data_IF_216057289675
#
_entry.id   IF_216057289675
#
_cell.length_a   1.000
_cell.length_b   1.000
_cell.length_c   1.000
_cell.angle_alpha   90.00
_cell.angle_beta   90.00
_cell.angle_gamma   90.00
#
_symmetry.space_group_name_H-M   'P 1'
#
loop_
_entity.id
_entity.type
_entity.pdbx_description
1 polymer ?
#
# COMPACT_ATOMS: atom_id res chain seq x y z
N UNK A 1 -4.99 -23.54 0.98
CA UNK A 1 -6.45 -22.77 1.16
C UNK A 1 -5.67 -21.53 0.39
N UNK A 2 -6.61 -21.49 -0.64
CA UNK A 2 -6.32 -19.93 -1.52
C UNK A 2 -7.11 -18.79 -1.22
N UNK A 3 -6.23 -17.46 -1.70
CA UNK A 3 -7.02 -16.57 -0.99
C UNK A 3 -8.07 -16.21 -2.12
N UNK A 4 -9.11 -15.73 -0.93
CA UNK A 4 -10.97 -15.01 -1.41
C UNK A 4 -10.83 -14.15 -1.87
N UNK A 5 -10.79 -14.24 -3.15
CA UNK A 5 -11.49 -12.35 -3.36
C UNK A 5 -13.07 -12.47 -2.95
N UNK A 6 -13.38 -10.85 -2.36
CA UNK A 6 -14.74 -10.66 -2.13
C UNK A 6 -15.12 -9.09 -2.73
N UNK A 7 -16.10 -8.88 -2.95
CA UNK A 7 -16.86 -7.70 -4.14
C UNK A 7 -17.18 -6.58 -2.92
N UNK A 8 -16.43 -5.31 -2.57
CA UNK A 8 -17.14 -5.11 -1.41
C UNK A 8 -17.30 -3.77 -2.40
N UNK A 9 -18.41 -3.03 -2.62
CA UNK A 9 -18.18 -1.95 -3.52
C UNK A 9 -17.52 -0.22 -2.68
N UNK A 10 -17.93 -0.43 -1.20
CA UNK A 10 -16.96 0.28 -0.48
C UNK A 10 -15.74 0.71 -0.60
N UNK A 11 -14.91 -0.83 -0.80
CA UNK A 11 -13.38 -0.89 -1.12
C UNK A 11 -13.38 -0.23 -2.33
N UNK A 12 -13.76 -0.51 -3.07
CA UNK A 12 -13.51 -0.04 -4.75
C UNK A 12 -13.54 1.23 -4.80
N UNK A 13 -14.82 2.00 -4.47
CA UNK A 13 -14.78 3.29 -4.57
C UNK A 13 -13.54 4.04 -3.27
N UNK A 14 -12.95 3.35 -2.48
CA UNK A 14 -12.50 3.97 -0.98
C UNK A 14 -11.03 4.07 -1.97
N UNK A 15 -10.64 2.48 -2.77
CA UNK A 15 -9.63 2.74 -3.09
C UNK A 15 -9.55 3.43 -4.61
N UNK A 16 -10.31 3.57 -4.93
CA UNK A 16 -10.13 4.43 -6.33
C UNK A 16 -9.99 6.11 -5.25
N UNK A 17 -10.11 6.23 -4.62
CA UNK A 17 -10.39 8.00 -4.04
C UNK A 17 -8.83 8.19 -3.46
N UNK A 18 -8.62 7.23 -2.24
CA UNK A 18 -7.94 7.45 -1.38
C UNK A 18 -6.06 7.31 -2.63
N UNK A 19 -5.93 6.17 -3.25
CA UNK A 19 -4.95 6.07 -3.82
C UNK A 19 -4.64 7.36 -4.98
N UNK A 20 -5.69 7.79 -5.51
CA UNK A 20 -5.53 8.89 -6.26
C UNK A 20 -5.53 10.34 -5.76
N UNK A 21 -5.84 10.56 -4.53
CA UNK A 21 -5.54 11.81 -3.65
C UNK A 21 -3.98 11.92 -3.06
N UNK A 22 -3.57 10.48 -2.72
CA UNK A 22 -2.60 10.44 -1.80
C UNK A 22 -1.41 10.00 -3.21
N UNK A 23 -1.88 9.89 -3.72
CA UNK A 23 -0.25 10.09 -5.03
C UNK A 23 -0.59 11.24 -5.49
N UNK A 24 -1.57 11.77 -6.21
CA UNK A 24 -1.83 13.06 -6.29
C UNK A 24 -0.72 14.07 -6.02
N UNK A 25 -1.56 14.07 -5.05
CA UNK A 25 -0.66 14.98 -3.32
C UNK A 25 0.73 14.97 -3.75
N UNK A 26 1.31 13.50 -3.33
CA UNK A 26 2.64 13.54 -3.44
C UNK A 26 3.34 13.91 -5.01
N UNK A 27 2.27 13.41 -6.39
CA UNK A 27 2.86 14.26 -7.50
C UNK A 27 3.32 15.61 -7.67
N UNK A 28 2.04 16.70 -7.00
CA UNK A 28 2.14 17.91 -7.02
C UNK A 28 3.24 18.20 -6.24
N UNK A 29 3.73 17.93 -4.99
CA UNK A 29 4.80 18.19 -4.30
C UNK A 29 6.43 18.01 -5.14
N UNK A 30 6.24 16.76 -5.97
CA UNK A 30 7.44 16.65 -6.78
C UNK A 30 7.55 17.15 -8.02
N UNK A 31 6.18 18.33 -8.46
CA UNK A 31 6.31 18.36 -10.24
C UNK A 31 6.43 17.16 -10.98
N UNK A 32 5.49 16.25 -11.08
CA UNK A 32 5.58 14.92 -11.66
C UNK A 32 4.02 15.15 -11.83
N UNK A 33 2.74 15.51 -11.95
CA UNK A 33 1.46 15.71 -12.22
C UNK A 33 1.49 15.07 -13.75
N UNK A 34 0.91 14.14 -13.57
CA UNK A 34 -0.31 13.79 -14.59
C UNK A 34 -1.46 13.39 -14.90
N UNK A 35 -2.34 13.92 -16.02
CA UNK A 35 -3.96 13.05 -15.94
C UNK A 35 -4.01 11.38 -15.88
N UNK A 36 -2.91 11.23 -16.79
CA UNK A 36 -2.37 9.55 -16.96
C UNK A 36 -2.40 8.85 -15.57
N UNK A 37 -0.94 9.18 -14.64
CA UNK A 37 -0.92 9.08 -13.48
C UNK A 37 -2.04 9.17 -12.74
N UNK A 38 -2.94 10.30 -12.02
CA UNK A 38 -3.87 10.20 -11.76
C UNK A 38 -5.23 9.07 -11.68
N UNK A 39 -5.55 8.96 -13.09
CA UNK A 39 -6.56 7.79 -13.09
C UNK A 39 -5.86 6.44 -13.30
N UNK A 40 -4.58 6.47 -13.63
CA UNK A 40 -4.19 4.91 -13.63
C UNK A 40 -4.14 4.35 -12.10
N UNK A 41 -3.43 5.46 -11.49
CA UNK A 41 -3.41 5.07 -9.98
C UNK A 41 -4.92 4.65 -9.13
N UNK A 42 -5.52 5.74 -9.36
CA UNK A 42 -7.53 5.39 -9.36
C UNK A 42 -7.45 4.48 -9.50
N UNK A 43 -7.32 3.93 -10.66
CA UNK A 43 -7.67 2.09 -11.44
C UNK A 43 -7.24 0.92 -10.46
N UNK A 44 -5.82 1.09 -10.29
CA UNK A 44 -5.38 0.32 -9.39
C UNK A 44 -5.46 0.26 -8.01
N UNK A 45 -5.70 1.50 -7.47
CA UNK A 45 -6.39 1.68 -6.18
C UNK A 45 -8.21 0.64 -6.17
N UNK A 46 -8.88 0.82 -6.89
CA UNK A 46 -9.64 0.88 -6.83
C UNK A 46 -10.52 -0.50 -7.41
N UNK A 47 -9.40 -0.89 -8.56
CA UNK A 47 -9.98 -2.32 -8.91
C UNK A 47 -8.88 -3.43 -8.42
N UNK A 48 -7.62 -2.98 -8.26
CA UNK A 48 -6.59 -4.02 -7.68
C UNK A 48 -6.25 -4.14 -6.26
N UNK A 49 -5.87 -2.94 -5.71
CA UNK A 49 -5.66 -2.63 -3.97
C UNK A 49 -6.64 -3.10 -3.16
N UNK A 50 -7.86 -2.95 -4.01
CA UNK A 50 -9.35 -2.67 -3.18
C UNK A 50 -10.12 -4.58 -2.90
N UNK A 51 -9.21 -5.48 -3.98
CA UNK A 51 -9.07 -6.52 -3.79
C UNK A 51 -8.76 -7.96 -3.43
N UNK A 52 -7.48 -6.91 -3.62
CA UNK A 52 -5.86 -7.98 -2.78
C UNK A 52 -6.11 -7.69 -1.33
N UNK A 53 -5.66 -6.30 -1.20
CA UNK A 53 -5.30 -6.24 0.63
C UNK A 53 -6.56 -6.90 1.27
N UNK A 54 -7.37 -6.43 1.04
CA UNK A 54 -9.26 -7.40 2.45
C UNK A 54 -8.90 -8.76 2.27
N UNK A 55 -8.46 -9.34 1.25
CA UNK A 55 -8.31 -10.85 0.30
C UNK A 55 -7.24 -11.74 1.70
N UNK A 56 -6.17 -10.85 1.70
CA UNK A 56 -4.85 -11.34 2.22
C UNK A 56 -4.98 -10.79 3.77
N UNK A 57 -5.75 -10.05 4.23
CA UNK A 57 -6.01 -9.10 5.59
C UNK A 57 -7.02 -10.48 5.77
N UNK A 58 -7.85 -11.25 5.69
CA UNK A 58 -8.80 -12.25 5.86
C UNK A 58 -8.36 -13.46 5.56
N UNK A 59 -7.01 -13.81 5.10
CA UNK A 59 -6.37 -14.38 4.99
C UNK A 59 -5.56 -14.93 6.31
N UNK A 60 -4.70 -13.48 6.78
CA UNK A 60 -4.51 -13.46 8.02
C UNK A 60 -5.62 -13.98 9.16
N UNK A 61 -7.01 -13.27 9.06
CA UNK A 61 -7.64 -13.64 10.04
C UNK A 61 -8.56 -15.49 10.17
N UNK A 62 -8.00 -15.79 9.38
CA UNK A 62 -8.18 -17.57 9.01
C UNK A 62 -7.29 -18.23 9.38
N UNK A 63 -5.63 -17.94 8.86
CA UNK A 63 -4.36 -18.13 9.43
C UNK A 63 -3.95 -17.98 11.01
N UNK A 64 -4.18 -17.14 11.57
CA UNK A 64 -3.45 -16.80 12.84
C UNK A 64 -5.13 -15.40 13.33
N UNK A 65 -6.36 -16.72 13.55
CA UNK A 65 -7.52 -15.94 14.42
C UNK A 65 -6.99 -15.08 15.47
N UNK A 66 -7.51 -14.16 15.68
CA UNK A 66 -7.33 -13.37 16.74
C UNK A 66 -7.58 -13.68 17.92
N UNK A 67 -6.89 -13.87 19.36
CA UNK A 67 -6.45 -14.37 20.25
C UNK A 67 -5.82 -12.90 21.37
N UNK A 68 -6.02 -13.60 22.53
CA UNK A 68 -5.11 -12.80 23.49
C UNK A 68 -3.26 -13.45 23.26
N UNK A 69 -2.54 -12.28 23.14
CA UNK A 69 -1.13 -12.87 23.77
C UNK A 69 -0.07 -12.11 22.55
N UNK A 70 1.46 -11.46 23.21
CA UNK A 70 1.59 -10.96 21.97
C UNK A 70 2.17 -11.10 21.23
N UNK A 71 2.70 -12.51 20.84
CA UNK A 71 3.42 -13.53 20.24
C UNK A 71 2.46 -13.44 18.56
N UNK A 72 0.74 -13.65 19.06
CA UNK A 72 -0.44 -13.50 18.09
C UNK A 72 -0.50 -12.10 17.66
N UNK A 73 -0.63 -11.28 17.82
CA UNK A 73 -0.16 -9.90 17.01
C UNK A 73 1.07 -9.67 16.66
N UNK A 74 2.12 -9.61 16.73
CA UNK A 74 3.29 -10.01 16.75
C UNK A 74 3.04 -10.60 15.02
N UNK A 75 2.68 -11.76 15.35
CA UNK A 75 2.97 -12.71 14.02
C UNK A 75 1.82 -12.34 12.80
N UNK A 76 0.70 -11.46 13.34
CA UNK A 76 -0.38 -10.70 12.42
C UNK A 76 0.38 -9.54 11.97
N UNK A 77 0.79 -8.88 12.62
CA UNK A 77 1.62 -7.63 11.97
C UNK A 77 2.84 -8.13 10.97
N UNK A 78 3.88 -9.07 11.30
CA UNK A 78 4.85 -9.59 10.60
C UNK A 78 4.14 -9.87 9.06
N UNK A 79 3.44 -10.87 9.11
CA UNK A 79 2.46 -11.74 7.56
C UNK A 79 1.48 -10.60 6.54
N UNK A 80 1.44 -8.97 7.53
CA UNK A 80 1.01 -8.51 6.77
C UNK A 80 1.94 -7.23 6.55
N UNK A 81 3.28 -7.18 6.83
CA UNK A 81 4.74 -6.40 6.49
C UNK A 81 5.04 -7.34 5.36
N UNK A 82 5.15 -8.24 5.34
CA UNK A 82 5.84 -10.11 4.36
C UNK A 82 4.65 -9.61 3.27
N UNK A 83 3.33 -9.50 3.51
CA UNK A 83 2.46 -8.85 1.86
C UNK A 83 2.83 -7.35 1.22
N UNK A 84 3.28 -6.52 2.16
CA UNK A 84 4.08 -5.42 1.94
C UNK A 84 5.11 -4.81 1.70
N UNK A 85 6.05 -6.19 1.01
CA UNK A 85 7.14 -6.74 0.94
C UNK A 85 7.62 -5.98 -0.04
N UNK A 86 8.99 -6.23 -0.62
CA UNK A 86 9.88 -4.91 -1.77
C UNK A 86 9.49 -5.14 -3.46
N UNK A 87 9.18 -6.24 -3.92
CA UNK A 87 7.80 -6.51 -5.06
C UNK A 87 6.81 -5.92 -4.88
N UNK A 88 6.05 -5.50 -3.62
CA UNK A 88 4.53 -5.10 -3.60
C UNK A 88 4.92 -3.43 -3.58
N UNK A 89 6.08 -3.08 -3.13
CA UNK A 89 6.59 -1.69 -3.63
C UNK A 89 7.01 -1.29 -5.01
N UNK A 90 7.79 -1.78 -5.93
CA UNK A 90 8.72 -2.29 -7.06
C UNK A 90 7.12 -1.88 -8.00
N UNK A 91 6.15 -3.00 -7.51
CA UNK A 91 4.75 -3.24 -8.54
C UNK A 91 4.01 -1.78 -8.34
N UNK A 92 4.11 -1.04 -7.22
CA UNK A 92 3.45 0.18 -7.43
C UNK A 92 4.21 1.30 -8.09
N UNK A 93 5.80 1.09 -7.69
CA UNK A 93 6.24 2.35 -8.80
C UNK A 93 6.45 1.86 -10.12
N UNK A 94 5.84 0.93 -10.44
CA UNK A 94 6.02 0.51 -11.86
C UNK A 94 4.92 0.83 -12.56
N UNK A 95 3.91 1.00 -11.74
CA UNK A 95 2.36 1.36 -12.30
C UNK A 95 2.60 2.95 -12.43
N UNK A 96 2.76 3.38 -11.07
CA UNK A 96 3.21 4.93 -10.65
C UNK A 96 4.24 5.54 -12.63
N UNK A 97 5.20 4.72 -12.97
CA UNK A 97 6.20 4.85 -13.71
C UNK A 97 5.31 5.11 -15.57
N UNK A 98 4.62 3.43 -15.45
CA UNK A 98 3.90 3.43 -16.89
C UNK A 98 2.18 4.15 -16.44
N UNK A 99 1.99 4.64 -15.82
CA UNK A 99 1.18 5.27 -16.17
C UNK A 99 0.80 6.77 -15.89
N UNK A 100 2.57 7.52 -15.28
CA UNK A 100 2.92 8.67 -16.23
C UNK A 100 3.92 9.05 -17.56
N UNK A 101 3.75 7.45 -18.03
CA UNK A 101 3.93 7.75 -19.29
C UNK A 101 5.60 7.32 -19.55
N UNK A 102 6.41 6.72 -18.72
CA UNK A 102 7.67 6.67 -18.14
C UNK A 102 8.12 5.15 -18.55
N UNK A 103 7.97 4.45 -19.08
CA UNK A 103 7.92 3.32 -19.88
C UNK A 103 9.28 2.95 -19.69
N UNK A 104 10.06 3.50 -20.15
CA UNK A 104 11.15 3.52 -20.97
C UNK A 104 12.03 3.34 -19.51
N UNK A 105 11.69 4.23 -18.26
CA UNK A 105 12.40 4.04 -17.08
C UNK A 105 12.21 3.27 -16.28
N UNK A 106 11.47 2.05 -16.55
CA UNK A 106 10.60 1.01 -16.07
C UNK A 106 12.12 0.04 -15.80
N UNK A 107 13.01 -0.48 -14.83
CA UNK A 107 14.10 -1.38 -14.69
C UNK A 107 13.84 -2.47 -13.49
N UNK A 108 15.12 -2.95 -13.92
CA UNK A 108 15.64 -3.55 -12.65
C UNK A 108 15.82 -2.74 -11.77
N UNK A 109 16.46 -2.07 -11.56
CA UNK A 109 16.32 -0.77 -10.45
C UNK A 109 15.40 -0.73 -9.37
N UNK A 110 14.55 -0.32 -10.40
CA UNK A 110 13.12 -0.12 -9.21
C UNK A 110 12.93 -1.54 -8.02
N UNK A 111 13.40 -2.47 -8.15
CA UNK A 111 13.89 -3.23 -7.09
C UNK A 111 14.61 -2.53 -6.13
N UNK A 112 15.78 -2.79 -6.37
CA UNK A 112 16.77 -1.78 -5.39
C UNK A 112 15.98 -0.75 -4.65
N UNK A 113 15.57 0.15 -5.06
CA UNK A 113 14.98 1.44 -4.78
C UNK A 113 13.74 0.85 -3.54
N UNK A 114 13.36 -0.26 -4.20
CA UNK A 114 11.62 -0.88 -3.44
C UNK A 114 12.54 -1.22 -2.38
N UNK A 115 13.67 -1.94 -2.16
CA UNK A 115 14.15 -2.82 -0.99
C UNK A 115 14.85 -2.08 -0.21
N UNK A 116 15.27 -1.11 -0.63
CA UNK A 116 15.66 0.07 0.39
C UNK A 116 14.70 1.05 0.98
N UNK A 117 13.73 1.73 0.46
CA UNK A 117 12.63 1.92 0.94
C UNK A 117 12.30 1.20 1.77
N UNK A 118 11.69 -0.07 1.82
CA UNK A 118 10.98 -1.11 2.45
C UNK A 118 11.82 -1.43 3.66
N UNK A 119 13.60 -1.48 4.09
CA UNK A 119 14.35 -1.65 4.69
C UNK A 119 13.93 -0.18 5.67
N UNK A 120 14.26 1.14 4.71
CA UNK A 120 13.86 1.92 5.87
C UNK A 120 12.87 2.29 6.56
N UNK A 121 11.61 1.56 5.97
CA UNK A 121 10.09 2.03 6.36
C UNK A 121 9.84 0.71 7.93
N UNK A 122 10.65 -0.23 7.46
CA UNK A 122 10.09 -1.17 8.49
C UNK A 122 9.25 -1.37 9.55
N UNK A 123 10.15 -0.38 10.32
CA UNK A 123 9.66 0.53 12.02
C UNK A 123 8.46 0.88 11.89
N UNK A 124 7.96 2.28 11.07
CA UNK A 124 7.22 2.64 10.69
C UNK A 124 5.96 1.57 10.36
N UNK A 125 6.16 0.98 9.52
CA UNK A 125 5.18 0.07 8.58
C UNK A 125 4.87 -1.10 9.62
N UNK A 126 5.51 -2.20 9.85
CA UNK A 126 5.57 -2.78 11.41
C UNK A 126 4.42 -2.26 12.42
N UNK A 127 4.44 -1.31 13.20
CA UNK A 127 4.03 -0.67 13.67
C UNK A 127 2.69 0.31 13.32
N UNK A 128 2.62 0.37 12.33
CA UNK A 128 1.33 0.46 11.31
C UNK A 128 0.60 -0.59 11.32
N UNK A 129 1.01 -1.40 10.66
CA UNK A 129 0.19 -3.03 10.22
C UNK A 129 0.14 -3.59 11.53
N UNK A 130 0.79 -3.38 12.98
CA UNK A 130 0.25 -3.73 14.13
C UNK A 130 -0.85 -3.79 14.36
N UNK A 131 -0.94 -1.83 14.47
CA UNK A 131 -2.38 -1.43 14.61
C UNK A 131 -3.41 -1.65 13.93
N UNK A 132 -3.17 -1.61 12.76
CA UNK A 132 -4.72 -2.26 11.34
C UNK A 132 -4.77 -3.43 12.08
N UNK A 133 -3.59 -4.64 12.26
CA UNK A 133 -4.17 -5.76 12.39
C UNK A 133 -4.78 -6.28 13.42
N UNK A 134 -4.72 -5.69 14.85
CA UNK A 134 -5.15 -5.85 16.01
C UNK A 134 -6.08 -5.16 16.42
N UNK A 135 -6.11 -3.99 15.92
CA UNK A 135 -7.14 -2.51 16.91
C UNK A 135 -8.18 -2.40 15.74
N UNK A 136 -7.78 -2.44 14.37
CA UNK A 136 -9.02 -2.31 13.64
C UNK A 136 -9.96 -3.29 13.34
N UNK A 137 -11.15 -2.75 13.30
CA UNK A 137 -12.22 -4.02 12.61
C UNK A 137 -12.09 -4.36 11.54
N UNK A 138 -12.10 -5.59 11.57
CA UNK A 138 -12.06 -6.47 9.66
C UNK A 138 -12.09 -5.29 8.95
N UNK A 139 -13.82 -4.71 9.02
CA UNK A 139 -14.17 -4.14 7.21
C UNK A 139 -13.72 -2.75 7.39
N UNK A 140 -12.71 -2.16 8.52
CA UNK A 140 -12.44 -0.95 8.22
C UNK A 140 -10.42 -1.02 7.97
N UNK A 141 -10.16 -2.43 8.21
CA UNK A 141 -8.63 -2.27 7.59
C UNK A 141 -7.94 -1.73 6.59
N UNK A 142 -8.61 -2.00 5.17
CA UNK A 142 -8.72 -1.81 4.27
C UNK A 142 -8.36 -0.35 4.42
N UNK A 143 -9.40 0.62 4.28
CA UNK A 143 -9.60 2.35 4.60
C UNK A 143 -8.20 2.47 5.46
N UNK A 144 -7.94 1.53 6.65
CA UNK A 144 -7.32 2.35 7.33
C UNK A 144 -5.78 2.13 6.56
N UNK A 145 -5.48 0.97 6.20
CA UNK A 145 -4.57 0.57 5.04
C UNK A 145 -4.28 1.35 3.94
N UNK A 146 -5.08 1.97 3.80
CA UNK A 146 -5.11 2.58 2.29
C UNK A 146 -4.27 4.25 2.82
N UNK A 147 -5.28 4.71 3.50
CA UNK A 147 -4.78 6.07 4.34
C UNK A 147 -3.38 6.06 4.79
N UNK A 148 -3.28 5.15 5.17
CA UNK A 148 -1.63 4.84 5.65
C UNK A 148 -0.53 4.69 4.47
N UNK A 149 -0.75 3.91 3.50
CA UNK A 149 -0.38 3.83 2.16
C UNK A 149 -0.16 5.67 1.72
N UNK A 150 -1.51 6.07 1.51
CA UNK A 150 -1.60 7.75 0.98
C UNK A 150 -0.51 9.01 2.09
N UNK A 151 -0.55 8.40 2.84
CA UNK A 151 0.38 9.04 4.32
C UNK A 151 1.87 9.06 3.81
N UNK A 152 2.16 7.94 3.46
CA UNK A 152 3.11 7.76 3.42
C UNK A 152 3.63 7.99 1.71
N UNK A 153 2.87 8.29 1.33
CA UNK A 153 3.44 8.82 -0.21
C UNK A 153 3.76 9.71 -0.74
N UNK A 154 2.94 10.61 0.07
CA UNK A 154 3.45 12.46 0.65
C UNK A 154 4.14 12.47 1.50
N UNK A 155 4.59 12.06 2.48
CA UNK A 155 5.73 11.56 4.09
C UNK A 155 7.33 11.71 2.72
N UNK A 156 7.23 11.03 1.64
CA UNK A 156 8.39 10.21 1.02
C UNK A 156 8.35 11.77 -0.19
N UNK A 157 7.04 12.20 -0.78
CA UNK A 157 7.45 13.18 -1.61
C UNK A 157 8.10 14.12 -1.13
N UNK A 158 7.76 14.75 0.69
CA UNK A 158 8.54 15.98 1.17
C UNK A 158 9.63 15.47 1.45
N UNK A 159 10.25 14.12 2.08
CA UNK A 159 11.71 13.87 2.41
C UNK A 159 12.42 14.32 0.84
N UNK A 160 11.85 13.94 -0.59
CA UNK A 160 12.38 14.17 -1.47
C UNK A 160 12.92 15.03 -2.40
N UNK A 161 11.59 16.33 -1.62
CA UNK A 161 12.03 18.09 -1.83
C UNK A 161 12.42 18.26 -0.34
N UNK A 162 12.84 18.25 0.43
CA UNK A 162 13.07 19.12 1.38
C UNK A 162 15.01 18.67 1.94
N UNK A 163 14.79 17.25 2.08
CA UNK A 163 15.60 16.07 2.37
C UNK A 163 16.93 16.50 1.16
N UNK A 164 17.05 17.18 0.01
CA UNK A 164 18.18 17.50 -0.72
C UNK A 164 19.64 17.85 -0.11
#
# INVERSE_FOLDING_TARGET
>A
MALRFHFHPRNHLRGLLIYAAGDTAAALLLHQFSAGRLAGMALVGGLLYSLEVPAYFSWIDRRVPPAPGLARRLVRAALSLLYFNPLWIARHMLFIQLFSGHADQISTALLAVALRSFLLNVPVSFTANYLIQNHVAPRRRFLASALFSGLMAVYYALSATWLK
#
